data_IF_110385126503
#
_entry.id   IF_110385126503
#
_cell.length_a   1.000
_cell.length_b   1.000
_cell.length_c   1.000
_cell.angle_alpha   90.00
_cell.angle_beta   90.00
_cell.angle_gamma   90.00
#
_symmetry.space_group_name_H-M   'P 1'
#
loop_
_entity.id
_entity.type
_entity.pdbx_description
1 polymer ?
#
# COMPACT_ATOMS: atom_id res chain seq x y z
N UNK A 1 2.36 -42.26 -9.41
CA UNK A 1 2.64 -41.32 -8.50
C UNK A 1 3.45 -41.14 -6.93
N UNK A 2 4.95 -40.74 -7.50
CA UNK A 2 5.59 -40.67 -6.32
C UNK A 2 4.72 -39.71 -4.84
N UNK A 3 5.00 -40.34 -3.77
CA UNK A 3 4.03 -39.34 -2.53
C UNK A 3 5.38 -37.79 -2.65
N UNK A 4 4.29 -37.33 -2.21
CA UNK A 4 5.13 -36.18 -1.92
C UNK A 4 6.35 -35.86 -1.22
N UNK A 5 6.40 -36.78 -0.07
CA UNK A 5 7.46 -36.84 0.61
C UNK A 5 8.85 -37.71 0.03
N UNK A 6 8.46 -38.30 -0.83
CA UNK A 6 9.54 -39.20 -1.55
C UNK A 6 9.98 -38.44 -2.54
N UNK A 7 9.55 -37.62 -3.04
CA UNK A 7 9.87 -36.40 -4.09
C UNK A 7 10.88 -35.36 -3.50
N UNK A 8 10.54 -34.98 -1.87
CA UNK A 8 10.95 -34.38 -0.93
C UNK A 8 12.12 -35.16 -1.21
N UNK A 9 12.60 -36.27 -0.10
CA UNK A 9 14.16 -36.85 0.07
C UNK A 9 14.64 -37.05 -1.16
N UNK A 10 14.13 -37.50 -2.82
CA UNK A 10 15.18 -37.39 -3.55
C UNK A 10 15.62 -35.88 -4.01
N UNK A 11 15.00 -34.83 -3.69
CA UNK A 11 15.40 -33.44 -4.40
C UNK A 11 16.32 -32.92 -2.73
N UNK A 12 16.53 -33.80 -2.02
CA UNK A 12 17.39 -33.48 -0.74
C UNK A 12 16.62 -31.85 0.06
N UNK A 13 15.22 -32.20 -0.12
CA UNK A 13 14.17 -31.54 0.92
C UNK A 13 13.70 -32.24 2.11
N UNK A 14 13.84 -31.22 3.15
CA UNK A 14 12.87 -32.17 4.00
C UNK A 14 11.35 -32.85 4.34
N UNK A 15 11.25 -33.56 4.87
CA UNK A 15 9.65 -34.84 4.45
C UNK A 15 8.55 -33.60 5.53
N UNK A 16 8.02 -33.50 5.11
CA UNK A 16 6.70 -32.67 5.79
C UNK A 16 6.05 -33.15 6.68
N UNK A 17 5.42 -33.06 7.73
CA UNK A 17 4.55 -33.56 8.39
C UNK A 17 3.03 -33.01 8.55
N UNK A 18 2.38 -34.26 7.77
CA UNK A 18 1.37 -34.49 7.13
C UNK A 18 -0.16 -34.33 8.75
N UNK A 19 0.36 -34.52 9.57
CA UNK A 19 -0.45 -34.52 10.18
C UNK A 19 0.01 -33.06 11.39
N UNK A 20 0.68 -32.56 11.27
CA UNK A 20 0.80 -31.04 11.63
C UNK A 20 0.64 -30.26 11.00
N UNK A 21 0.71 -30.39 9.37
CA UNK A 21 -0.51 -29.37 8.51
C UNK A 21 -2.05 -29.95 8.76
N UNK A 22 -1.73 -31.08 8.68
CA UNK A 22 -4.02 -31.21 8.93
C UNK A 22 -4.35 -30.30 10.22
N UNK A 23 -3.00 -30.30 11.47
CA UNK A 23 -3.90 -30.00 12.31
C UNK A 23 -3.83 -28.51 12.27
N UNK A 24 -3.16 -27.75 11.57
CA UNK A 24 -2.92 -25.96 11.28
C UNK A 24 -3.97 -25.82 10.72
N UNK A 25 -4.47 -26.52 9.70
CA UNK A 25 -5.43 -27.06 8.50
C UNK A 25 -7.09 -26.52 9.41
N UNK A 26 -7.06 -27.73 9.91
CA UNK A 26 -8.20 -27.81 10.91
C UNK A 26 -8.15 -26.70 11.88
N UNK A 27 -7.27 -26.31 12.55
CA UNK A 27 -7.24 -25.03 13.81
C UNK A 27 -7.36 -23.75 13.41
N UNK A 28 -7.31 -23.96 11.85
CA UNK A 28 -7.86 -22.44 11.57
C UNK A 28 -9.00 -22.52 10.97
N UNK A 29 -9.75 -21.69 11.49
CA UNK A 29 -11.51 -21.13 11.58
C UNK A 29 -11.59 -20.26 10.42
N UNK A 30 -12.51 -20.10 9.49
CA UNK A 30 -13.10 -19.04 8.78
C UNK A 30 -12.31 -18.19 8.49
N UNK A 31 -11.32 -17.38 8.64
CA UNK A 31 -11.09 -15.81 9.19
C UNK A 31 -12.30 -14.80 8.55
N UNK A 32 -13.56 -15.29 7.79
CA UNK A 32 -14.47 -14.36 7.07
C UNK A 32 -15.79 -14.31 7.28
N UNK A 33 -16.18 -12.94 7.47
CA UNK A 33 -17.49 -13.31 7.24
C UNK A 33 -17.83 -13.66 5.99
N UNK A 34 -19.24 -14.74 6.39
CA UNK A 34 -19.32 -15.76 4.86
C UNK A 34 -20.17 -14.62 4.14
N UNK A 35 -20.38 -13.58 4.62
CA UNK A 35 -21.06 -12.51 3.55
C UNK A 35 -20.44 -11.49 3.36
N UNK A 36 -19.70 -11.31 2.05
CA UNK A 36 -18.41 -10.35 1.50
C UNK A 36 -19.61 -9.14 1.38
N UNK A 37 -18.73 -7.75 2.15
CA UNK A 37 -19.03 -6.92 2.52
C UNK A 37 -19.41 -6.05 1.02
N UNK A 38 -20.28 -5.41 0.60
CA UNK A 38 -21.22 -4.87 -0.44
C UNK A 38 -20.00 -3.98 -0.85
N UNK A 39 -19.10 -3.27 0.04
CA UNK A 39 -18.12 -2.16 -0.86
C UNK A 39 -16.75 -3.21 -1.61
N UNK A 40 -16.38 -4.53 -0.95
CA UNK A 40 -15.68 -5.45 -1.49
C UNK A 40 -16.53 -6.10 -2.80
N UNK A 41 -17.57 -6.13 -2.41
CA UNK A 41 -18.27 -6.54 -4.25
C UNK A 41 -18.09 -5.79 -5.27
N UNK A 42 -18.48 -4.29 -5.02
CA UNK A 42 -18.62 -3.31 -5.86
C UNK A 42 -16.89 -3.04 -6.31
N UNK A 43 -16.21 -3.32 -5.22
CA UNK A 43 -14.53 -3.33 -5.63
C UNK A 43 -14.26 -3.94 -6.67
N UNK A 44 -14.21 -5.36 -6.47
CA UNK A 44 -14.09 -6.92 -7.36
C UNK A 44 -15.17 -6.33 -8.64
N UNK A 45 -15.88 -6.07 -8.83
CA UNK A 45 -16.98 -5.88 -9.74
C UNK A 45 -16.38 -4.87 -10.96
N UNK A 46 -15.82 -3.73 -9.92
CA UNK A 46 -14.94 -2.54 -10.48
C UNK A 46 -13.55 -3.02 -11.46
N UNK A 47 -12.78 -4.46 -10.59
CA UNK A 47 -11.74 -4.62 -11.43
C UNK A 47 -11.79 -5.35 -12.49
N UNK A 48 -13.11 -5.94 -12.06
CA UNK A 48 -12.77 -7.31 -13.26
C UNK A 48 -13.72 -6.05 -14.69
N UNK A 49 -14.67 -5.06 -14.05
CA UNK A 49 -14.58 -4.09 -15.69
C UNK A 49 -13.57 -3.93 -15.87
N UNK A 50 -12.58 -3.46 -15.63
CA UNK A 50 -11.22 -2.90 -15.85
C UNK A 50 -10.52 -3.67 -16.11
N UNK A 51 -10.13 -4.70 -16.19
CA UNK A 51 -9.45 -5.85 -16.76
C UNK A 51 -10.11 -6.46 -18.01
N UNK A 52 -11.40 -6.94 -18.34
CA UNK A 52 -12.14 -7.32 -19.34
C UNK A 52 -12.16 -5.89 -20.43
N UNK A 53 -12.27 -4.50 -20.11
CA UNK A 53 -11.89 -3.37 -20.86
C UNK A 53 -10.25 -2.64 -21.31
N UNK A 54 -9.56 -3.46 -20.51
CA UNK A 54 -8.44 -3.28 -20.57
C UNK A 54 -7.31 -4.62 -21.44
N UNK A 55 -8.15 -6.13 -21.42
CA UNK A 55 -8.15 -7.03 -22.12
C UNK A 55 -8.15 -7.19 -24.08
N UNK A 56 -8.36 -6.20 -24.22
CA UNK A 56 -8.28 -6.00 -25.78
C UNK A 56 -6.59 -5.98 -26.54
N UNK A 57 -5.62 -6.59 -25.30
CA UNK A 57 -4.11 -6.45 -25.61
C UNK A 57 -3.57 -7.50 -25.44
N UNK A 58 -3.48 -9.04 -25.79
CA UNK A 58 -3.37 -10.06 -25.22
C UNK A 58 -1.99 -10.00 -23.93
N UNK A 59 -2.32 -10.17 -22.99
CA UNK A 59 -0.97 -10.74 -22.10
C UNK A 59 -1.90 -12.03 -21.24
N UNK A 60 -1.54 -13.22 -21.70
CA UNK A 60 -1.76 -14.38 -21.35
C UNK A 60 -1.34 -14.23 -19.42
N UNK A 61 -2.46 -14.91 -18.54
CA UNK A 61 -2.16 -14.93 -17.37
C UNK A 61 -1.43 -15.95 -16.90
N UNK A 62 -0.63 -15.62 -17.14
CA UNK A 62 0.72 -16.16 -15.50
C UNK A 62 0.14 -15.89 -14.42
N UNK A 63 0.00 -16.74 -13.27
CA UNK A 63 -0.51 -16.37 -12.20
C UNK A 63 0.94 -16.18 -11.61
N UNK A 64 1.26 -15.34 -10.86
CA UNK A 64 3.19 -15.38 -10.57
C UNK A 64 2.55 -15.11 -9.12
N UNK A 65 1.88 -16.04 -8.34
CA UNK A 65 2.23 -15.66 -7.02
C UNK A 65 3.81 -15.52 -6.28
N UNK A 66 4.01 -14.42 -6.33
CA UNK A 66 5.40 -13.75 -5.69
C UNK A 66 4.88 -12.97 -4.71
N UNK A 67 4.86 -14.08 -3.47
CA UNK A 67 4.70 -13.58 -2.07
C UNK A 67 6.06 -13.25 -1.75
N UNK A 68 6.81 -12.27 -1.70
CA UNK A 68 8.02 -12.01 -0.89
C UNK A 68 7.70 -10.87 -0.04
N UNK A 69 7.00 -11.93 1.29
CA UNK A 69 6.97 -11.16 2.59
C UNK A 69 8.70 -11.22 3.56
N UNK A 70 9.33 -10.47 2.94
CA UNK A 70 10.57 -10.08 4.29
C UNK A 70 9.60 -9.59 5.97
N UNK A 71 9.28 -10.30 6.47
CA UNK A 71 9.24 -10.15 7.92
C UNK A 71 10.76 -9.98 8.67
N UNK A 72 11.12 -9.00 8.80
CA UNK A 72 12.02 -8.61 10.09
C UNK A 72 11.46 -7.96 11.32
N UNK A 73 11.01 -8.16 11.93
CA UNK A 73 11.17 -8.18 13.64
C UNK A 73 11.32 -6.69 14.02
N UNK A 74 10.26 -6.14 14.53
CA UNK A 74 10.68 -5.42 15.96
C UNK A 74 11.63 -5.79 16.40
N UNK A 75 12.14 -4.78 17.42
CA UNK A 75 12.05 -4.34 18.46
C UNK A 75 12.98 -2.87 18.91
N UNK A 76 12.17 -1.86 19.75
CA UNK A 76 12.10 -0.94 20.76
C UNK A 76 13.55 -0.06 20.23
N UNK A 77 13.46 1.14 20.12
CA UNK A 77 13.92 2.66 21.07
C UNK A 77 13.48 3.66 20.88
N UNK A 78 13.19 4.65 21.82
CA UNK A 78 12.95 6.01 21.99
C UNK A 78 13.83 6.85 21.45
N UNK A 79 13.00 7.93 21.10
CA UNK A 79 13.69 9.38 20.63
C UNK A 79 14.41 10.07 19.86
N UNK A 80 14.11 11.01 19.32
CA UNK A 80 14.87 12.54 18.47
C UNK A 80 15.23 11.97 17.37
N UNK A 81 14.78 13.54 16.89
CA UNK A 81 15.02 14.51 15.62
C UNK A 81 15.71 14.43 14.29
N UNK A 82 15.23 14.39 13.57
CA UNK A 82 15.79 15.55 12.00
C UNK A 82 16.95 15.05 11.12
N UNK A 83 16.80 15.49 10.07
CA UNK A 83 17.06 15.60 8.78
C UNK A 83 17.58 14.59 7.82
N UNK A 84 17.18 14.63 6.99
CA UNK A 84 17.39 15.41 5.53
C UNK A 84 18.84 14.83 5.00
N UNK A 85 19.03 14.12 4.49
CA UNK A 85 19.91 13.59 3.21
C UNK A 85 19.65 13.19 2.13
N UNK A 86 19.32 13.54 0.57
CA UNK A 86 20.09 13.19 -0.64
C UNK A 86 20.97 12.65 -0.68
N UNK A 87 21.17 11.27 -1.77
CA UNK A 87 22.28 11.32 -2.39
C UNK A 87 22.34 9.49 -3.19
N UNK A 88 21.73 9.44 -4.14
CA UNK A 88 22.93 9.32 -5.66
C UNK A 88 23.87 8.15 -4.72
N UNK A 89 24.25 7.17 -5.49
CA UNK A 89 25.14 6.09 -5.91
C UNK A 89 25.09 5.65 -7.14
N UNK A 90 25.75 6.25 -8.24
CA UNK A 90 25.87 5.30 -9.40
C UNK A 90 26.96 4.45 -9.78
N UNK A 91 26.94 3.20 -10.16
CA UNK A 91 28.23 2.34 -10.25
C UNK A 91 27.54 1.61 -11.42
N UNK A 92 27.42 1.68 -12.73
CA UNK A 92 28.81 1.21 -13.31
C UNK A 92 29.38 0.43 -13.76
N UNK A 93 28.81 -0.71 -14.68
CA UNK A 93 29.92 -1.21 -15.91
C UNK A 93 30.95 -2.32 -15.64
N UNK A 94 30.49 -3.50 -16.22
CA UNK A 94 31.93 -4.54 -16.78
C UNK A 94 32.86 -5.00 -16.00
N UNK A 95 33.08 -6.49 -15.89
CA UNK A 95 34.28 -6.62 -16.77
C UNK A 95 34.29 -8.33 -16.68
N UNK A 96 34.62 -9.59 -17.64
CA UNK A 96 34.65 -10.96 -17.18
C UNK A 96 36.05 -10.92 -17.04
N UNK A 97 36.42 -12.15 -16.95
CA UNK A 97 37.37 -13.16 -17.43
C UNK A 97 37.52 -14.68 -16.17
N UNK A 98 37.36 -16.06 -17.35
CA UNK A 98 37.66 -17.15 -16.90
C UNK A 98 39.40 -17.31 -16.42
N UNK A 99 39.45 -18.59 -15.87
CA UNK A 99 40.11 -19.63 -16.68
C UNK A 99 39.96 -20.90 -16.39
N UNK A 100 40.02 -22.19 -17.20
CA UNK A 100 40.78 -23.63 -17.64
C UNK A 100 39.89 -24.56 -16.64
N UNK A 101 39.35 -25.72 -17.66
CA UNK A 101 39.98 -26.90 -17.96
C UNK A 101 39.67 -27.78 -17.31
N UNK A 102 38.80 -28.89 -17.47
CA UNK A 102 39.33 -30.54 -17.88
C UNK A 102 38.09 -31.00 -18.45
N UNK A 103 38.38 -32.03 -19.30
CA UNK A 103 37.98 -32.80 -20.30
C UNK A 103 37.00 -33.90 -19.76
N UNK A 104 35.84 -34.27 -20.81
CA UNK A 104 34.59 -35.17 -20.42
C UNK A 104 33.98 -35.65 -21.98
N UNK A 105 33.98 -36.63 -22.59
CA UNK A 105 33.53 -36.63 -24.13
C UNK A 105 32.15 -37.35 -23.74
N UNK A 106 31.63 -36.99 -25.48
CA UNK A 106 30.05 -37.44 -26.09
C UNK A 106 28.74 -37.19 -25.48
N UNK A 107 27.74 -36.42 -26.22
CA UNK A 107 27.64 -37.48 -27.42
C UNK A 107 26.55 -36.06 -28.14
N UNK A 108 26.68 -36.07 -29.57
CA UNK A 108 26.24 -35.30 -29.94
C UNK A 108 24.52 -35.10 -30.30
N UNK A 109 24.01 -33.79 -30.07
CA UNK A 109 22.86 -33.30 -30.15
C UNK A 109 22.72 -32.11 -31.11
N UNK A 110 22.12 -32.23 -32.62
CA UNK A 110 22.18 -31.35 -33.69
C UNK A 110 21.09 -30.04 -33.58
N UNK A 111 21.98 -29.20 -33.37
CA UNK A 111 21.51 -27.58 -33.35
C UNK A 111 21.54 -27.06 -34.43
N UNK A 112 20.30 -26.80 -35.15
CA UNK A 112 19.92 -26.44 -36.21
C UNK A 112 20.57 -24.41 -36.20
N UNK A 113 21.61 -24.67 -37.37
CA UNK A 113 22.00 -23.45 -38.03
C UNK A 113 20.62 -23.52 -38.74
N UNK A 114 19.98 -21.77 -38.56
CA UNK A 114 19.26 -21.03 -39.50
C UNK A 114 17.93 -20.41 -38.10
N UNK A 115 18.40 -18.85 -37.99
CA UNK A 115 17.39 -17.71 -38.19
C UNK A 115 17.82 -16.66 -37.58
N UNK A 116 18.60 -16.26 -37.97
CA UNK A 116 19.75 -14.63 -37.15
C UNK A 116 18.94 -13.32 -38.79
N UNK A 117 18.02 -14.39 -39.91
CA UNK A 117 18.17 -12.86 -41.26
C UNK A 117 16.24 -12.77 -41.28
N UNK A 118 15.24 -12.37 -39.93
CA UNK A 118 14.59 -11.59 -40.11
C UNK A 118 14.63 -10.14 -39.70
N UNK A 119 16.30 -10.22 -38.65
CA UNK A 119 15.97 -8.72 -38.22
C UNK A 119 16.56 -7.90 -38.62
N UNK A 120 17.16 -7.60 -39.99
CA UNK A 120 17.51 -6.29 -40.65
C UNK A 120 16.51 -5.97 -41.38
N UNK A 121 15.37 -6.47 -41.73
CA UNK A 121 14.62 -6.01 -42.51
C UNK A 121 13.52 -4.96 -41.62
N UNK A 122 13.17 -5.58 -40.45
CA UNK A 122 12.42 -4.75 -39.67
C UNK A 122 13.42 -3.74 -39.30
N UNK A 123 14.52 -3.49 -39.34
CA UNK A 123 15.23 -1.93 -38.64
C UNK A 123 14.95 -0.93 -39.79
N UNK A 124 15.26 -1.82 -41.60
CA UNK A 124 14.81 -0.80 -42.30
C UNK A 124 13.02 -0.36 -42.21
N UNK A 125 12.41 -1.10 -42.10
CA UNK A 125 10.80 -0.95 -42.07
C UNK A 125 10.37 -0.10 -40.67
N UNK A 126 11.43 0.35 -39.73
CA UNK A 126 11.20 0.91 -38.69
C UNK A 126 11.67 2.38 -38.77
N UNK A 127 12.86 2.38 -39.46
CA UNK A 127 13.51 3.28 -40.45
C UNK A 127 12.74 4.61 -41.24
N UNK A 128 12.48 3.36 -42.13
CA UNK A 128 11.45 3.78 -43.09
C UNK A 128 9.95 4.56 -42.24
N UNK A 129 9.34 3.66 -41.48
CA UNK A 129 8.22 4.46 -40.54
C UNK A 129 8.65 5.54 -39.87
N UNK A 130 9.93 5.55 -39.17
CA UNK A 130 9.75 7.11 -38.88
C UNK A 130 10.41 7.96 -39.55
N UNK A 131 11.12 7.67 -41.05
CA UNK A 131 11.13 9.31 -41.60
C UNK A 131 9.89 9.53 -42.64
N UNK A 132 9.27 8.62 -42.83
CA UNK A 132 7.67 8.58 -43.10
C UNK A 132 6.97 9.92 -42.35
N UNK A 133 6.73 10.72 -43.40
CA UNK A 133 6.35 12.08 -42.98
C UNK A 133 4.64 12.23 -42.13
N UNK A 134 3.72 11.67 -42.77
CA UNK A 134 2.19 11.54 -42.33
C UNK A 134 2.49 11.04 -40.79
N UNK A 135 3.24 9.73 -40.38
CA UNK A 135 3.35 9.35 -39.17
C UNK A 135 4.21 10.34 -38.49
N UNK A 136 4.80 10.78 -38.59
CA UNK A 136 5.48 12.02 -38.11
C UNK A 136 4.45 13.05 -37.24
N UNK A 137 3.82 13.99 -38.49
CA UNK A 137 2.74 14.34 -38.15
C UNK A 137 1.71 14.26 -37.32
N UNK A 138 1.50 12.94 -37.48
CA UNK A 138 0.36 11.64 -36.52
C UNK A 138 0.54 11.97 -35.17
N UNK A 139 1.95 11.48 -34.97
CA UNK A 139 2.94 11.45 -33.92
C UNK A 139 3.09 12.69 -33.21
N UNK A 140 2.92 13.83 -33.73
CA UNK A 140 3.34 15.17 -33.19
C UNK A 140 2.07 15.67 -32.39
N UNK A 141 1.14 15.72 -33.32
CA UNK A 141 -0.46 15.84 -32.82
C UNK A 141 -0.87 14.92 -32.17
N UNK A 142 -0.66 13.33 -31.79
CA UNK A 142 -1.03 12.71 -30.88
C UNK A 142 0.06 13.20 -29.42
N UNK A 143 1.19 13.73 -29.91
CA UNK A 143 2.15 14.14 -28.37
C UNK A 143 1.07 15.48 -27.99
N UNK A 144 0.74 16.59 -28.77
CA UNK A 144 0.54 17.62 -28.56
C UNK A 144 -1.16 17.06 -27.00
N UNK A 145 -1.82 16.25 -27.92
CA UNK A 145 -3.04 15.93 -27.31
C UNK A 145 -2.21 14.93 -25.77
N UNK A 146 -1.55 14.42 -25.44
CA UNK A 146 -1.36 13.75 -24.45
C UNK A 146 -0.34 14.86 -23.69
N UNK A 147 0.20 15.78 -24.00
CA UNK A 147 0.70 16.90 -23.49
C UNK A 147 -0.51 18.00 -23.07
N UNK A 148 -1.69 17.96 -23.42
CA UNK A 148 -2.51 19.03 -23.37
C UNK A 148 -3.72 18.11 -22.01
N UNK A 149 -3.43 16.60 -22.03
CA UNK A 149 -4.12 16.32 -21.35
C UNK A 149 -3.26 15.81 -19.71
N UNK A 150 -1.62 15.82 -20.05
CA UNK A 150 -0.96 15.97 -18.79
C UNK A 150 -1.09 17.33 -17.96
N UNK A 151 -1.18 18.02 -18.77
CA UNK A 151 -1.41 19.60 -17.97
C UNK A 151 -3.02 19.67 -17.22
N UNK A 152 -3.82 19.22 -17.77
CA UNK A 152 -5.32 18.93 -17.54
C UNK A 152 -5.01 18.39 -16.10
N UNK A 153 -4.28 17.20 -16.03
CA UNK A 153 -4.46 16.25 -14.60
C UNK A 153 -3.90 17.36 -14.27
N UNK A 154 -2.83 17.58 -14.10
CA UNK A 154 -1.90 18.37 -13.61
C UNK A 154 -2.48 19.28 -12.38
N UNK A 155 -3.07 20.03 -13.43
CA UNK A 155 -4.26 21.11 -12.62
C UNK A 155 -5.31 20.51 -11.56
N UNK A 156 -5.94 19.21 -11.56
CA UNK A 156 -6.73 19.16 -11.34
C UNK A 156 -6.16 18.45 -10.06
N UNK A 157 -4.77 17.76 -10.03
CA UNK A 157 -4.28 16.97 -9.08
C UNK A 157 -3.91 18.90 -7.95
N UNK A 158 -3.49 20.07 -8.75
CA UNK A 158 -3.46 20.83 -7.59
C UNK A 158 -4.84 21.25 -7.41
N UNK A 159 -5.72 21.29 -7.49
CA UNK A 159 -7.11 21.37 -7.42
C UNK A 159 -7.67 20.99 -5.98
N UNK A 160 -7.05 19.60 -6.44
CA UNK A 160 -7.42 18.49 -5.19
C UNK A 160 -6.21 18.43 -4.00
N UNK A 161 -5.07 19.11 -3.91
CA UNK A 161 -4.60 19.21 -2.90
C UNK A 161 -5.05 20.72 -2.14
N UNK A 162 -5.34 21.72 -2.93
CA UNK A 162 -5.90 23.10 -2.25
C UNK A 162 -7.27 22.62 -1.75
N UNK A 163 -7.93 21.81 -1.75
CA UNK A 163 -9.50 21.52 -1.36
C UNK A 163 -9.18 20.96 -0.28
N UNK A 164 -7.95 19.47 0.00
CA UNK A 164 -7.85 19.15 0.80
C UNK A 164 -7.40 20.17 2.49
N UNK A 165 -6.14 21.05 1.51
CA UNK A 165 -5.71 21.67 2.11
C UNK A 165 -7.00 22.70 3.15
N UNK A 166 -7.58 23.07 2.73
CA UNK A 166 -8.61 24.01 2.93
C UNK A 166 -9.97 22.87 3.66
N UNK A 167 -9.95 21.56 3.61
CA UNK A 167 -10.79 20.49 4.61
C UNK A 167 -9.90 20.68 5.99
N UNK A 168 -8.89 20.64 5.89
CA UNK A 168 -7.81 19.89 6.74
C UNK A 168 -7.87 21.40 8.03
N UNK A 169 -7.91 23.01 7.37
CA UNK A 169 -8.27 24.05 7.97
C UNK A 169 -9.76 23.95 8.63
N UNK A 170 -10.71 23.71 8.25
CA UNK A 170 -11.94 23.83 8.26
C UNK A 170 -12.04 22.82 9.78
N UNK A 171 -11.17 21.37 9.79
CA UNK A 171 -11.96 20.31 10.76
C UNK A 171 -10.72 20.76 11.67
N UNK A 172 -10.16 21.87 11.80
CA UNK A 172 -8.85 22.32 12.71
C UNK A 172 -9.80 23.24 13.25
N UNK A 173 -10.44 24.25 12.63
CA UNK A 173 -11.18 24.84 13.72
C UNK A 173 -12.36 24.64 14.17
N UNK A 174 -12.89 23.61 13.54
CA UNK A 174 -13.99 23.07 14.41
C UNK A 174 -13.55 22.40 15.75
N UNK A 175 -12.23 21.74 15.83
CA UNK A 175 -11.78 21.49 17.37
C UNK A 175 -11.37 21.96 17.99
N UNK A 176 -10.63 23.28 17.28
CA UNK A 176 -10.45 24.49 18.35
C UNK A 176 -11.68 25.06 19.44
N UNK A 177 -12.68 25.28 18.12
CA UNK A 177 -14.37 25.67 19.00
C UNK A 177 -14.23 24.97 19.84
N UNK A 178 -14.70 23.37 19.54
CA UNK A 178 -14.84 22.24 20.50
C UNK A 178 -13.87 22.14 21.47
N UNK A 179 -12.44 22.42 21.82
CA UNK A 179 -11.60 22.71 22.99
C UNK A 179 -12.47 23.96 23.41
N UNK A 180 -12.35 24.90 22.97
CA UNK A 180 -13.00 26.20 23.66
C UNK A 180 -14.56 25.89 24.43
N UNK A 181 -15.01 25.06 23.43
CA UNK A 181 -16.48 25.26 24.20
C UNK A 181 -15.99 24.32 25.36
N UNK A 182 -15.45 23.03 25.17
CA UNK A 182 -15.62 22.12 26.92
C UNK A 182 -14.70 22.44 27.85
N UNK A 183 -13.93 23.86 27.39
CA UNK A 183 -13.45 24.45 28.77
C UNK A 183 -14.43 25.59 29.34
N UNK A 184 -15.06 26.30 28.62
CA UNK A 184 -16.41 27.15 29.23
C UNK A 184 -16.63 26.07 30.18
N UNK A 185 -17.46 25.01 29.35
CA UNK A 185 -18.46 23.83 30.36
C UNK A 185 -17.52 23.77 31.45
N UNK A 186 -16.34 23.24 31.49
CA UNK A 186 -15.53 23.41 32.65
C UNK A 186 -15.35 24.09 34.07
N UNK A 187 -15.39 25.44 33.18
CA UNK A 187 -15.43 26.38 34.12
C UNK A 187 -16.62 26.38 34.99
N UNK A 188 -17.82 26.33 34.22
CA UNK A 188 -19.30 26.54 33.96
C UNK A 188 -19.58 25.30 35.53
N UNK A 189 -19.00 24.33 35.24
CA UNK A 189 -19.22 22.97 36.13
C UNK A 189 -18.57 23.65 37.70
N UNK A 190 -17.20 23.51 37.50
CA UNK A 190 -16.70 24.26 38.96
C UNK A 190 -17.37 25.68 39.61
N UNK A 191 -17.60 26.59 38.68
CA UNK A 191 -18.12 27.22 39.94
C UNK A 191 -19.88 26.80 40.23
N UNK A 192 -20.63 25.79 39.36
CA UNK A 192 -21.97 25.31 39.98
C UNK A 192 -21.47 24.68 40.94
N UNK A 193 -20.06 23.52 41.10
CA UNK A 193 -19.90 22.91 42.21
C UNK A 193 -19.28 23.70 43.19
N UNK A 194 -18.64 24.99 43.12
CA UNK A 194 -18.06 25.61 44.29
C UNK A 194 -19.38 26.18 45.21
N UNK A 195 -20.07 26.65 44.63
CA UNK A 195 -21.65 27.05 44.88
C UNK A 195 -22.43 26.10 45.31
N UNK A 196 -22.57 25.30 45.62
CA UNK A 196 -22.81 23.88 46.00
C UNK A 196 -22.16 23.17 47.09
N UNK A 197 -21.08 23.44 47.20
CA UNK A 197 -20.06 23.49 48.63
C UNK A 197 -20.18 24.68 49.31
N UNK A 198 -20.54 25.85 48.94
CA UNK A 198 -20.71 27.02 49.46
C UNK A 198 -22.26 26.52 50.38
N UNK A 199 -23.30 26.75 49.41
CA UNK A 199 -24.21 26.32 50.11
C UNK A 199 -24.43 25.33 51.20
N UNK A 200 -23.88 23.91 50.92
CA UNK A 200 -23.79 22.71 52.04
C UNK A 200 -23.03 23.48 53.18
N UNK A 201 -22.14 23.99 53.31
CA UNK A 201 -21.38 24.37 54.41
C UNK A 201 -22.48 25.41 55.20
N UNK A 202 -23.02 26.37 54.36
CA UNK A 202 -24.12 27.04 55.07
C UNK A 202 -25.60 26.41 55.73
N UNK A 203 -26.11 25.62 54.88
CA UNK A 203 -26.71 24.69 55.94
C UNK A 203 -26.12 23.98 56.86
N UNK A 204 -24.62 23.63 57.04
CA UNK A 204 -24.13 22.78 58.09
C UNK A 204 -23.93 23.79 59.19
N UNK A 205 -23.57 25.37 59.19
CA UNK A 205 -23.39 26.08 59.82
C UNK A 205 -25.07 26.31 60.48
N UNK A 206 -25.73 26.49 59.74
CA UNK A 206 -27.12 26.75 60.31
C UNK A 206 -27.60 25.67 61.18
N UNK A 207 -27.72 24.60 60.49
CA UNK A 207 -27.69 23.26 61.21
C UNK A 207 -27.59 23.10 63.31
N UNK A 208 -26.32 24.04 63.16
CA UNK A 208 -24.87 23.50 64.44
C UNK A 208 -25.51 24.94 65.03
N UNK A 209 -26.08 25.82 64.55
CA UNK A 209 -26.90 27.06 65.16
C UNK A 209 -27.83 26.30 65.96
N UNK A 210 -29.27 26.24 65.27
CA UNK A 210 -30.46 25.47 65.62
C UNK A 210 -29.91 24.49 66.68
N UNK A 211 -29.12 23.76 67.13
CA UNK A 211 -28.62 22.74 67.72
C UNK A 211 -28.55 23.53 69.26
N UNK A 212 -27.38 24.42 69.00
CA UNK A 212 -26.57 25.43 70.21
C UNK A 212 -28.03 26.01 70.84
N UNK A 213 -29.25 27.04 70.19
CA UNK A 213 -30.10 27.30 70.51
C UNK A 213 -31.14 26.80 70.97
N UNK A 214 -31.54 25.21 70.60
CA UNK A 214 -32.46 24.29 71.40
C UNK A 214 -33.79 24.81 70.82
N UNK A 215 -33.74 25.25 70.01
CA UNK A 215 -35.29 24.75 69.32
C UNK A 215 -35.89 23.87 69.05
N UNK A 216 -35.83 22.67 69.92
CA UNK A 216 -36.88 21.57 69.30
C UNK A 216 -38.35 21.70 69.35
#
# INVERSE_FOLDING_TARGET
>A
MLSYNEYCIENGRASRDVAGIRRKFNSLKPTGDPTCPPEVKRAKEASRMITESVEFGGLDDMDDDDDSWDEQHDEHAEGLDVLNLSASSRHSSTHSEAPAAKRGASEVGAVSKKKNKANVNGVMDSLAAFLDVDKRDERERSSEVIAMYRLQIEHLRQDCRELRCKLDEKQQKLDDERIFAARIDSQFQRERAELAAERDRALQKLLVYELMNGKS
#
